data_IF_520754540510
#
_entry.id   IF_520754540510
#
_cell.length_a   1.000
_cell.length_b   1.000
_cell.length_c   1.000
_cell.angle_alpha   90.00
_cell.angle_beta   90.00
_cell.angle_gamma   90.00
#
_symmetry.space_group_name_H-M   'P 1'
#
loop_
_entity.id
_entity.type
_entity.pdbx_description
1 polymer ?
#
# COMPACT_ATOMS: atom_id res chain seq x y z
N UNK A 1 21.41 -26.02 -62.03
CA UNK A 1 20.67 -26.80 -60.75
C UNK A 1 21.51 -25.97 -59.85
N UNK A 2 20.59 -24.73 -59.36
CA UNK A 2 21.42 -24.06 -58.05
C UNK A 2 20.08 -24.60 -56.88
N UNK A 3 20.74 -25.19 -55.68
CA UNK A 3 20.00 -25.72 -54.42
C UNK A 3 19.49 -24.28 -53.77
N UNK A 4 18.03 -24.50 -53.41
CA UNK A 4 17.39 -23.94 -52.98
C UNK A 4 17.51 -23.65 -51.23
N UNK A 5 18.17 -25.45 -50.86
CA UNK A 5 19.39 -25.10 -49.54
C UNK A 5 19.80 -23.98 -49.02
N UNK A 6 20.67 -23.61 -49.81
CA UNK A 6 21.54 -22.52 -49.41
C UNK A 6 21.19 -21.21 -49.38
N UNK A 7 19.50 -20.54 -49.89
CA UNK A 7 19.57 -19.38 -49.25
C UNK A 7 18.65 -18.90 -47.85
N UNK A 8 18.34 -20.33 -47.76
CA UNK A 8 17.39 -20.27 -46.43
C UNK A 8 18.36 -20.23 -45.30
N UNK A 9 19.47 -20.67 -45.15
CA UNK A 9 20.74 -20.54 -44.27
C UNK A 9 20.85 -19.29 -43.97
N UNK A 10 21.87 -18.59 -44.95
CA UNK A 10 22.10 -17.73 -44.64
C UNK A 10 21.43 -16.50 -44.47
N UNK A 11 19.78 -16.59 -44.51
CA UNK A 11 18.80 -15.97 -43.99
C UNK A 11 18.23 -16.12 -42.22
N UNK A 12 18.59 -17.57 -41.89
CA UNK A 12 18.54 -17.85 -40.84
C UNK A 12 19.65 -17.53 -39.93
N UNK A 13 21.32 -17.61 -40.76
CA UNK A 13 22.55 -16.51 -40.06
C UNK A 13 22.15 -15.01 -39.50
N UNK A 14 21.46 -14.30 -40.75
CA UNK A 14 20.99 -13.24 -40.33
C UNK A 14 20.26 -12.71 -39.53
N UNK A 15 19.23 -13.45 -39.36
CA UNK A 15 17.64 -13.49 -38.20
C UNK A 15 18.67 -13.58 -36.85
N UNK A 16 19.88 -14.42 -36.82
CA UNK A 16 20.42 -14.81 -35.10
C UNK A 16 21.31 -14.07 -35.00
N UNK A 17 21.64 -12.93 -36.39
CA UNK A 17 22.64 -11.84 -35.95
C UNK A 17 21.92 -10.67 -35.34
N UNK A 18 20.37 -10.42 -35.74
CA UNK A 18 19.42 -9.13 -35.15
C UNK A 18 19.10 -9.75 -33.90
N UNK A 19 19.68 -10.86 -32.95
CA UNK A 19 18.98 -11.50 -31.73
C UNK A 19 20.24 -11.44 -30.50
N UNK A 20 20.89 -10.48 -30.94
CA UNK A 20 22.56 -10.28 -30.27
C UNK A 20 22.56 -8.47 -30.31
N UNK A 21 21.55 -7.95 -29.76
CA UNK A 21 21.35 -6.58 -29.90
C UNK A 21 20.31 -6.33 -28.52
N UNK A 22 20.49 -7.22 -27.50
CA UNK A 22 19.82 -6.74 -26.09
C UNK A 22 20.53 -7.22 -25.23
N UNK A 23 21.77 -7.58 -25.05
CA UNK A 23 22.47 -8.43 -24.07
C UNK A 23 23.83 -6.52 -23.62
N UNK A 24 23.46 -5.80 -23.30
CA UNK A 24 24.08 -4.49 -22.99
C UNK A 24 22.99 -3.56 -22.53
N UNK A 25 22.79 -3.91 -21.12
CA UNK A 25 21.72 -2.68 -20.23
C UNK A 25 21.55 -3.59 -18.70
N UNK A 26 22.50 -4.70 -18.41
CA UNK A 26 22.42 -5.02 -17.26
C UNK A 26 23.80 -4.77 -16.77
N UNK A 27 24.29 -3.58 -16.17
CA UNK A 27 25.38 -3.20 -15.29
C UNK A 27 25.40 -1.42 -15.66
N UNK A 28 24.41 -0.52 -15.14
CA UNK A 28 24.30 0.27 -14.60
C UNK A 28 22.83 0.61 -14.04
N UNK A 29 22.87 0.09 -12.48
CA UNK A 29 22.69 1.08 -11.26
C UNK A 29 23.83 0.44 -9.96
N UNK A 30 24.70 0.35 -10.07
CA UNK A 30 25.79 -0.06 -9.62
C UNK A 30 26.71 1.46 -9.35
N UNK A 31 26.39 2.60 -8.25
CA UNK A 31 27.22 3.66 -8.48
C UNK A 31 26.42 4.43 -8.88
N UNK A 32 25.52 4.93 -7.80
CA UNK A 32 25.15 6.29 -7.87
C UNK A 32 25.45 7.12 -6.58
N UNK A 33 26.23 7.22 -6.45
CA UNK A 33 26.66 7.89 -4.93
C UNK A 33 25.81 8.07 -3.43
N UNK A 34 26.45 7.24 -2.49
CA UNK A 34 26.56 7.92 -1.49
C UNK A 34 25.11 8.03 -0.43
N UNK A 35 23.64 8.25 -0.81
CA UNK A 35 22.97 8.46 -0.07
C UNK A 35 21.36 7.48 -0.91
N UNK A 36 21.26 6.18 -0.05
CA UNK A 36 19.93 5.95 -0.67
C UNK A 36 18.76 6.79 -0.55
N UNK A 37 18.10 8.01 -0.90
CA UNK A 37 16.98 8.46 -0.63
C UNK A 37 15.89 7.54 -1.00
N UNK A 38 15.44 6.73 0.26
CA UNK A 38 14.74 5.82 0.28
C UNK A 38 12.58 7.31 0.10
N UNK A 39 12.08 6.64 -1.14
CA UNK A 39 10.48 7.29 -0.76
C UNK A 39 9.83 6.65 -0.45
N UNK A 40 9.29 7.06 1.15
CA UNK A 40 8.32 6.58 1.65
C UNK A 40 6.58 7.19 1.34
N UNK A 41 5.81 5.91 0.85
CA UNK A 41 4.49 5.81 0.54
C UNK A 41 3.63 5.97 1.72
N UNK A 42 2.61 7.06 2.40
CA UNK A 42 2.18 7.21 3.24
C UNK A 42 0.56 7.00 3.19
N UNK A 43 -0.06 6.03 3.52
CA UNK A 43 -1.22 6.08 2.60
C UNK A 43 -2.55 5.66 4.07
N UNK A 44 -3.71 6.82 3.74
CA UNK A 44 -4.25 7.05 4.95
C UNK A 44 -5.85 6.60 4.45
N UNK A 45 -6.77 6.51 5.55
CA UNK A 45 -7.75 5.48 5.55
C UNK A 45 -9.00 6.55 4.51
N UNK A 46 -9.05 7.41 4.47
CA UNK A 46 -9.51 8.60 3.12
C UNK A 46 -9.09 7.99 1.54
N UNK A 47 -7.93 7.23 1.32
CA UNK A 47 -7.42 6.93 0.25
C UNK A 47 -6.67 8.06 -0.38
N UNK A 48 -5.84 9.22 0.66
CA UNK A 48 -4.69 9.73 0.41
C UNK A 48 -3.29 8.94 0.25
N UNK A 49 -2.69 8.79 -0.87
CA UNK A 49 -1.39 8.41 -0.83
C UNK A 49 -0.21 9.38 -1.36
N UNK A 50 0.70 9.63 -0.21
CA UNK A 50 1.53 10.58 0.13
C UNK A 50 3.27 9.78 0.06
N UNK A 51 3.87 10.43 -1.15
CA UNK A 51 5.18 10.29 -0.70
C UNK A 51 5.81 11.64 0.18
N UNK A 52 6.89 10.92 0.71
CA UNK A 52 7.66 11.49 1.08
C UNK A 52 8.82 11.22 0.75
N UNK A 53 10.08 11.86 1.27
CA UNK A 53 11.57 11.31 1.70
C UNK A 53 11.86 11.09 2.61
N UNK A 54 12.40 9.80 2.97
CA UNK A 54 12.03 9.42 3.92
C UNK A 54 12.99 10.03 5.02
N UNK A 55 14.20 10.60 4.45
CA UNK A 55 14.99 11.42 5.13
C UNK A 55 14.97 12.74 5.92
N UNK A 56 14.18 13.29 4.98
CA UNK A 56 13.50 14.66 6.39
C UNK A 56 11.51 14.93 6.21
N UNK A 57 11.18 14.15 5.70
CA UNK A 57 9.63 13.69 6.02
C UNK A 57 8.93 14.95 4.91
N UNK A 58 9.87 15.36 3.87
CA UNK A 58 9.40 16.48 3.03
C UNK A 58 8.40 15.87 2.06
N UNK A 59 7.46 16.74 1.73
CA UNK A 59 6.36 15.87 0.72
C UNK A 59 6.91 16.38 -0.83
N UNK A 60 7.14 14.58 -1.57
CA UNK A 60 7.18 14.95 -2.95
C UNK A 60 6.42 15.27 -3.88
N UNK A 61 5.36 14.55 -3.93
CA UNK A 61 3.66 14.22 -4.24
C UNK A 61 2.81 13.88 -3.21
N UNK A 62 1.57 13.96 -3.47
CA UNK A 62 0.35 13.47 -3.10
C UNK A 62 -0.54 13.25 -4.32
N UNK A 63 -1.40 12.16 -4.11
CA UNK A 63 -2.39 11.20 -4.83
C UNK A 63 -3.65 10.90 -4.14
N UNK A 64 -4.52 10.93 -4.25
CA UNK A 64 -6.16 11.09 -3.98
C UNK A 64 -7.02 9.67 -4.63
N UNK A 65 -7.07 8.74 -3.99
CA UNK A 65 -7.85 7.90 -4.50
C UNK A 65 -9.25 7.69 -3.78
N UNK A 66 -9.90 6.61 -4.34
CA UNK A 66 -11.23 6.01 -3.47
C UNK A 66 -10.61 5.48 -1.63
N UNK A 67 -11.38 5.78 -0.76
CA UNK A 67 -11.36 5.46 0.58
C UNK A 67 -10.74 4.14 0.70
N UNK A 68 -10.23 3.74 1.48
CA UNK A 68 -9.31 1.80 1.01
C UNK A 68 -10.36 1.17 2.27
N UNK A 69 -11.22 1.86 3.07
CA UNK A 69 -12.68 1.21 3.30
C UNK A 69 -14.24 2.24 3.33
N UNK A 70 -15.01 1.44 2.41
CA UNK A 70 -16.36 1.70 1.91
C UNK A 70 -17.58 1.09 1.96
N UNK A 71 -18.01 1.69 3.43
CA UNK A 71 -19.39 0.98 3.79
C UNK A 71 -20.57 2.13 4.80
N UNK A 72 -21.82 1.45 4.49
CA UNK A 72 -22.23 2.23 5.43
C UNK A 72 -22.38 2.44 6.29
N UNK A 73 -22.52 3.91 6.40
CA UNK A 73 -22.22 4.55 7.96
C UNK A 73 -23.50 4.18 8.94
N UNK A 74 -24.72 3.25 8.34
CA UNK A 74 -26.18 3.38 9.60
C UNK A 74 -25.67 1.42 9.47
N UNK A 75 -24.92 1.70 10.98
CA UNK A 75 -25.20 0.26 11.44
C UNK A 75 -26.62 -0.20 11.68
N UNK A 76 -26.88 -1.50 10.71
CA UNK A 76 -28.31 -2.43 11.09
C UNK A 76 -28.06 -3.16 12.17
N UNK A 77 -28.48 -3.40 13.25
CA UNK A 77 -28.11 -4.44 13.86
C UNK A 77 -28.25 -5.67 13.70
N UNK A 78 -27.81 -6.94 13.90
CA UNK A 78 -27.40 -8.31 13.19
C UNK A 78 -26.86 -8.13 11.86
N UNK A 79 -26.80 -7.64 10.83
CA UNK A 79 -26.83 -6.99 9.57
C UNK A 79 -25.74 -6.08 9.26
N UNK A 80 -24.66 -5.83 10.11
CA UNK A 80 -23.39 -4.96 9.90
C UNK A 80 -21.90 -5.59 9.96
N UNK A 81 -21.24 -5.95 8.96
CA UNK A 81 -19.76 -6.25 9.45
C UNK A 81 -18.86 -4.81 9.50
N UNK A 82 -18.09 -4.73 10.64
CA UNK A 82 -17.02 -4.00 10.42
C UNK A 82 -15.55 -4.55 9.74
N UNK A 83 -15.00 -4.09 8.70
CA UNK A 83 -14.00 -4.49 8.44
C UNK A 83 -12.93 -3.74 8.92
N UNK A 84 -11.97 -4.27 9.10
CA UNK A 84 -9.71 -3.35 9.32
C UNK A 84 -9.58 -2.27 8.13
N UNK A 85 -9.70 -1.27 8.64
CA UNK A 85 -8.74 -0.97 6.76
C UNK A 85 -6.93 -0.84 6.50
N UNK A 86 -6.96 -1.99 7.64
CA UNK A 86 -5.16 -2.20 7.71
C UNK A 86 -5.37 -3.64 7.15
N UNK A 87 -5.94 -4.68 7.39
CA UNK A 87 -5.79 -5.74 7.02
C UNK A 87 -6.94 -6.65 6.24
N UNK A 88 -8.10 -5.84 6.30
CA UNK A 88 -9.35 -6.62 5.50
C UNK A 88 -10.08 -7.23 6.57
N UNK A 89 -9.77 -7.33 7.94
CA UNK A 89 -9.92 -8.44 8.99
C UNK A 89 -11.62 -8.03 9.22
N UNK A 90 -12.78 -8.67 9.31
CA UNK A 90 -13.77 -8.58 9.28
C UNK A 90 -14.34 -8.35 11.00
N UNK A 91 -14.94 -7.87 11.70
CA UNK A 91 -15.72 -7.58 12.67
C UNK A 91 -16.92 -7.79 12.72
N UNK A 92 -17.65 -8.02 13.60
CA UNK A 92 -19.00 -8.14 14.36
C UNK A 92 -19.49 -7.56 15.34
N UNK A 93 -20.03 -6.06 15.57
CA UNK A 93 -20.08 -5.12 16.71
C UNK A 93 -21.14 -6.07 17.63
N UNK A 94 -21.28 -6.58 18.75
CA UNK A 94 -21.67 -6.96 19.92
C UNK A 94 -22.42 -5.61 21.04
N UNK A 95 -23.00 -6.51 21.54
CA UNK A 95 -23.62 -5.61 22.82
C UNK A 95 -22.38 -4.82 23.95
N UNK A 96 -22.99 -3.94 24.51
CA UNK A 96 -21.64 -3.37 25.14
C UNK A 96 -20.22 -3.00 24.59
N UNK A 97 -20.07 -2.56 23.46
CA UNK A 97 -18.24 -1.71 23.03
C UNK A 97 -17.73 -3.01 22.75
N UNK A 98 -18.49 -4.52 22.51
CA UNK A 98 -16.94 -5.32 21.90
C UNK A 98 -17.41 -5.77 20.64
N UNK A 99 -16.60 -6.25 19.93
CA UNK A 99 -16.17 -6.40 18.60
C UNK A 99 -15.46 -8.15 18.49
N UNK A 100 -16.53 -8.75 18.25
CA UNK A 100 -15.32 -10.24 18.02
C UNK A 100 -14.91 -10.03 16.41
N UNK A 101 -13.90 -10.83 16.25
CA UNK A 101 -13.07 -10.66 14.89
C UNK A 101 -13.69 -12.45 14.67
N UNK A 102 -14.09 -12.10 12.94
CA UNK A 102 -14.31 -13.22 12.29
C UNK A 102 -13.08 -13.99 11.63
N UNK A 103 -13.22 -15.23 11.71
CA UNK A 103 -12.15 -16.14 10.77
C UNK A 103 -11.67 -15.80 9.28
N UNK A 104 -12.57 -15.00 8.86
CA UNK A 104 -11.98 -14.34 7.60
C UNK A 104 -12.25 -12.71 6.80
N UNK A 105 -11.07 -12.64 6.65
CA UNK A 105 -10.66 -11.41 6.25
C UNK A 105 -11.90 -11.10 4.74
N UNK A 106 -11.82 -10.03 4.63
CA UNK A 106 -12.88 -9.37 3.36
C UNK A 106 -12.24 -10.04 1.77
N UNK A 107 -11.03 -10.05 1.47
CA UNK A 107 -10.44 -10.77 0.68
C UNK A 107 -11.01 -12.13 0.66
N UNK A 108 -10.62 -12.99 1.64
CA UNK A 108 -10.80 -14.66 1.96
C UNK A 108 -12.00 -14.55 1.59
N UNK A 109 -12.88 -13.79 2.18
CA UNK A 109 -14.69 -14.25 2.29
C UNK A 109 -14.99 -13.80 0.44
N UNK A 110 -14.36 -13.02 0.14
CA UNK A 110 -14.64 -12.66 -1.59
C UNK A 110 -14.25 -13.87 -2.61
N UNK A 111 -13.34 -14.53 -2.32
CA UNK A 111 -12.77 -15.52 -2.86
C UNK A 111 -13.70 -17.19 -2.58
N UNK A 112 -14.88 -16.73 -1.04
CA UNK A 112 -15.65 -18.27 -1.15
C UNK A 112 -16.89 -17.97 -1.81
N UNK A 113 -17.28 -16.85 -2.42
CA UNK A 113 -18.62 -16.59 -2.59
C UNK A 113 -18.92 -16.55 -4.59
N UNK A 114 -19.98 -16.32 -4.90
CA UNK A 114 -21.44 -16.83 -4.10
C UNK A 114 -21.78 -17.85 -3.07
N UNK A 115 -22.39 -17.38 -1.96
CA UNK A 115 -22.74 -18.23 -0.99
C UNK A 115 -24.51 -17.75 -0.33
N UNK A 116 -25.13 -18.95 0.13
CA UNK A 116 -26.22 -18.64 0.77
C UNK A 116 -25.95 -19.45 2.41
N UNK A 117 -26.72 -18.51 2.91
CA UNK A 117 -26.56 -18.74 4.62
C UNK A 117 -28.55 -19.60 4.95
N UNK A 118 -28.05 -19.86 5.76
CA UNK A 118 -29.21 -21.10 6.29
C UNK A 118 -30.66 -20.17 6.86
N UNK A 119 -29.83 -18.65 7.12
CA UNK A 119 -31.18 -17.75 7.53
C UNK A 119 -31.82 -17.20 6.03
N UNK A 120 -31.04 -17.13 5.31
CA UNK A 120 -31.69 -17.00 3.75
C UNK A 120 -31.02 -15.49 3.13
N UNK A 121 -29.80 -15.15 3.92
CA UNK A 121 -29.18 -14.22 3.45
C UNK A 121 -28.17 -14.43 2.15
N UNK A 122 -28.03 -13.89 1.36
CA UNK A 122 -27.66 -14.41 0.31
C UNK A 122 -26.14 -13.23 0.18
N UNK A 123 -25.00 -13.76 -0.11
CA UNK A 123 -23.51 -13.04 -0.36
C UNK A 123 -22.96 -13.24 -1.41
N UNK A 124 -23.03 -11.99 -1.95
CA UNK A 124 -22.15 -12.02 -3.23
C UNK A 124 -20.54 -11.21 -3.11
N UNK A 125 -19.64 -11.58 -4.08
CA UNK A 125 -18.33 -10.81 -4.09
C UNK A 125 -17.83 -10.52 -5.23
N UNK A 126 -17.14 -9.44 -5.24
CA UNK A 126 -16.73 -9.29 -6.51
C UNK A 126 -15.08 -8.96 -6.14
N UNK A 127 -14.32 -9.09 -7.24
CA UNK A 127 -12.80 -8.72 -7.34
C UNK A 127 -12.06 -8.12 -8.61
N UNK A 128 -11.66 -6.87 -8.16
CA UNK A 128 -11.34 -6.07 -9.45
C UNK A 128 -9.54 -5.89 -9.36
N UNK A 129 -8.94 -6.16 -9.94
CA UNK A 129 -7.72 -5.86 -10.10
C UNK A 129 -7.40 -4.92 -10.94
N UNK A 130 -6.13 -3.71 -10.65
CA UNK A 130 -6.06 -2.60 -11.65
C UNK A 130 -4.73 -2.58 -10.90
N UNK A 131 -3.64 -2.15 -12.38
CA UNK A 131 -2.64 -1.78 -12.14
C UNK A 131 -2.23 0.34 -11.76
N UNK A 132 -1.04 0.43 -10.87
CA UNK A 132 -1.01 1.76 -11.11
C UNK A 132 0.41 1.94 -11.04
N UNK A 133 0.90 2.77 -12.26
CA UNK A 133 2.28 3.14 -12.86
C UNK A 133 2.40 4.61 -11.55
N UNK A 134 3.43 4.45 -11.64
CA UNK A 134 4.27 5.34 -10.15
C UNK A 134 5.30 6.03 -10.50
N UNK A 135 5.69 7.13 -11.29
CA UNK A 135 6.87 7.62 -11.14
C UNK A 135 7.13 7.84 -9.63
N UNK A 136 8.31 7.84 -9.63
CA UNK A 136 9.03 8.32 -8.42
C UNK A 136 8.59 9.78 -7.84
N UNK A 137 9.05 10.65 -8.93
CA UNK A 137 9.46 12.22 -9.01
C UNK A 137 7.80 12.83 -8.89
N UNK A 138 7.04 12.47 -9.95
CA UNK A 138 5.96 12.67 -10.10
C UNK A 138 4.38 12.16 -9.54
N UNK A 139 4.64 11.17 -8.87
CA UNK A 139 3.45 10.31 -8.56
C UNK A 139 2.73 9.71 -9.74
N UNK A 140 1.99 9.32 -9.27
CA UNK A 140 1.12 7.78 -10.42
C UNK A 140 0.42 8.57 -11.30
N UNK A 141 0.88 7.95 -12.51
CA UNK A 141 0.33 8.47 -13.96
C UNK A 141 -1.31 7.84 -13.67
N UNK A 142 -2.05 8.15 -14.34
CA UNK A 142 -3.75 7.87 -14.95
C UNK A 142 -3.53 7.43 -16.36
N UNK A 143 -2.86 6.05 -16.49
CA UNK A 143 -2.84 5.39 -17.83
C UNK A 143 -4.79 5.10 -17.72
N UNK A 144 -5.65 5.92 -18.30
CA UNK A 144 -6.91 5.86 -18.79
C UNK A 144 -6.43 4.77 -20.11
N UNK A 145 -6.74 3.66 -19.47
CA UNK A 145 -6.76 2.47 -20.99
C UNK A 145 -5.47 1.44 -21.39
N UNK A 146 -5.50 0.78 -21.07
CA UNK A 146 -4.73 -0.22 -21.39
C UNK A 146 -6.15 -1.08 -22.17
N UNK A 147 -6.46 0.07 -23.23
CA UNK A 147 -7.26 -0.44 -24.45
C UNK A 147 -6.59 -1.64 -24.92
N UNK A 148 -7.72 -2.63 -25.00
CA UNK A 148 -7.24 -3.91 -26.06
C UNK A 148 -7.35 -3.96 -27.41
N UNK A 149 -8.14 -2.51 -28.02
CA UNK A 149 -7.48 -2.06 -29.63
C UNK A 149 -6.41 -1.86 -30.15
N UNK A 150 -6.14 -2.82 -30.63
CA UNK A 150 -4.77 -3.15 -31.67
C UNK A 150 -3.91 -1.98 -32.09
N UNK A 151 -5.06 -0.97 -32.86
CA UNK A 151 -4.53 0.66 -32.85
C UNK A 151 -3.91 1.12 -32.07
N UNK A 152 -4.13 1.08 -30.58
CA UNK A 152 -3.89 1.92 -29.37
C UNK A 152 -2.42 1.27 -28.60
N UNK A 153 -1.93 0.45 -29.51
CA UNK A 153 -0.80 -0.69 -28.71
C UNK A 153 0.51 0.48 -28.43
N UNK A 154 0.58 1.64 -28.27
CA UNK A 154 1.45 2.05 -27.93
C UNK A 154 2.03 1.40 -26.41
N UNK A 155 2.88 0.16 -26.31
CA UNK A 155 3.06 -0.04 -25.76
C UNK A 155 4.09 0.87 -24.52
N UNK A 156 3.60 1.09 -23.23
CA UNK A 156 4.20 2.39 -22.21
C UNK A 156 5.48 1.99 -22.48
N UNK A 157 6.57 2.33 -23.69
CA UNK A 157 8.24 3.16 -23.57
C UNK A 157 8.02 3.60 -22.00
N UNK A 158 8.08 3.06 -21.33
CA UNK A 158 8.34 3.19 -19.52
C UNK A 158 9.36 4.86 -20.00
N UNK A 159 9.24 5.63 -19.11
CA UNK A 159 10.79 6.35 -18.83
C UNK A 159 11.07 5.24 -17.71
N UNK A 160 12.26 5.20 -17.71
CA UNK A 160 12.84 4.27 -17.41
C UNK A 160 13.19 3.74 -15.70
N UNK A 161 12.38 5.07 -15.47
CA UNK A 161 11.82 4.66 -13.46
C UNK A 161 10.24 4.59 -13.45
N UNK A 162 9.58 4.11 -14.32
CA UNK A 162 7.93 4.30 -13.61
C UNK A 162 7.99 2.83 -13.13
N UNK A 163 7.17 3.03 -11.36
CA UNK A 163 7.32 1.22 -10.65
C UNK A 163 5.38 1.06 -11.01
N UNK A 164 5.59 -0.31 -10.98
CA UNK A 164 4.23 -0.49 -11.28
C UNK A 164 3.72 -1.06 -10.27
N UNK A 165 2.59 -0.61 -9.66
CA UNK A 165 1.81 -1.64 -8.34
C UNK A 165 0.56 -2.21 -8.41
N UNK A 166 -0.16 -3.14 -7.86
CA UNK A 166 -0.94 -4.09 -7.94
C UNK A 166 -2.11 -3.00 -6.75
N UNK A 167 -3.29 -2.89 -7.45
CA UNK A 167 -4.26 -2.24 -6.55
C UNK A 167 -5.71 -3.09 -6.87
N UNK A 168 -6.13 -4.13 -5.85
CA UNK A 168 -6.75 -4.53 -5.68
C UNK A 168 -8.12 -4.02 -5.26
N UNK A 169 -9.37 -3.82 -5.51
CA UNK A 169 -10.72 -3.35 -5.12
C UNK A 169 -11.57 -4.86 -4.80
N UNK A 170 -11.74 -5.42 -3.19
CA UNK A 170 -12.38 -5.99 -3.04
C UNK A 170 -13.98 -5.59 -2.42
N UNK A 171 -15.48 -6.21 -3.10
CA UNK A 171 -17.00 -5.73 -3.14
C UNK A 171 -17.48 -6.78 -2.21
N UNK A 172 -18.41 -6.85 -1.15
CA UNK A 172 -18.48 -7.47 -0.47
C UNK A 172 -19.89 -7.17 -0.23
N UNK A 173 -21.05 -7.96 -0.59
CA UNK A 173 -22.49 -7.42 -0.67
C UNK A 173 -23.43 -8.39 0.07
N UNK A 174 -24.32 -8.21 0.73
CA UNK A 174 -25.26 -9.25 1.62
C UNK A 174 -26.63 -8.44 1.40
N UNK A 175 -27.55 -9.69 1.18
CA UNK A 175 -28.88 -9.63 0.76
C UNK A 175 -29.67 -10.24 1.33
N UNK A 176 -30.53 -9.59 2.20
CA UNK A 176 -31.54 -10.62 2.78
C UNK A 176 -32.97 -10.75 1.75
N UNK A 177 -33.44 -12.06 1.23
CA UNK A 177 -35.07 -12.08 0.42
C UNK A 177 -35.89 -12.09 1.23
N UNK A 178 -36.13 -11.82 2.30
CA UNK A 178 -37.56 -11.86 3.48
C UNK A 178 -37.76 -10.82 3.96
N UNK A 179 -36.93 -9.82 3.94
CA UNK A 179 -37.01 -8.08 4.18
C UNK A 179 -36.42 -7.26 3.46
N UNK A 180 -37.29 -6.64 2.38
CA UNK A 180 -37.12 -5.61 1.15
C UNK A 180 -36.31 -4.72 1.84
N UNK A 181 -35.27 -4.11 1.75
CA UNK A 181 -34.30 -2.89 2.10
C UNK A 181 -33.51 -3.45 3.04
N UNK A 182 -33.11 -5.10 3.41
CA UNK A 182 -31.77 -5.20 4.40
C UNK A 182 -30.88 -5.56 2.94
N UNK A 183 -29.97 -4.57 3.13
CA UNK A 183 -28.61 -4.97 2.21
C UNK A 183 -27.72 -4.07 2.69
N UNK A 184 -26.29 -4.53 2.91
CA UNK A 184 -25.29 -4.05 3.54
C UNK A 184 -23.77 -4.41 2.58
N UNK A 185 -23.31 -3.41 1.93
CA UNK A 185 -22.19 -3.27 1.14
C UNK A 185 -20.88 -3.22 1.79
N UNK A 186 -19.76 -4.15 1.24
CA UNK A 186 -18.55 -3.24 1.77
C UNK A 186 -17.40 -2.84 0.53
N UNK A 187 -16.70 -2.07 0.67
CA UNK A 187 -15.53 -2.48 -0.80
C UNK A 187 -14.23 -2.38 0.89
N UNK A 188 -13.59 -3.09 0.07
CA UNK A 188 -12.17 -3.15 0.51
C UNK A 188 -10.96 -2.93 -0.38
N UNK A 189 -9.96 -1.88 -0.34
CA UNK A 189 -8.96 -1.51 -1.09
C UNK A 189 -7.88 -2.53 -0.90
N UNK A 190 -6.89 -3.17 -1.77
CA UNK A 190 -5.39 -3.53 -0.93
C UNK A 190 -4.43 -3.32 -2.33
N UNK A 191 -3.52 -2.90 -1.74
CA UNK A 191 -2.64 -2.75 -2.51
C UNK A 191 -1.18 -3.71 -1.93
N UNK A 192 -1.25 -4.78 -3.17
CA UNK A 192 0.06 -5.73 -3.45
C UNK A 192 1.59 -6.04 -2.94
N UNK A 193 1.62 -4.88 -1.66
CA UNK A 193 2.66 -4.62 -0.82
C UNK A 193 2.98 -6.20 -0.33
N UNK A 194 1.77 -7.29 0.40
CA UNK A 194 2.06 -8.40 0.71
C UNK A 194 3.06 -9.58 0.30
N UNK A 195 2.78 -8.89 -1.49
CA UNK A 195 3.88 -10.08 -2.36
C UNK A 195 5.30 -9.93 -1.81
N UNK A 196 5.82 -8.79 -1.90
CA UNK A 196 7.30 -8.36 -1.08
C UNK A 196 7.71 -8.30 0.36
N UNK A 197 8.93 -8.75 0.41
CA UNK A 197 9.71 -9.24 1.64
C UNK A 197 9.72 -8.11 1.84
N UNK A 198 9.49 -7.71 3.46
CA UNK A 198 10.15 -6.09 4.03
C UNK A 198 11.15 -6.03 4.34
N UNK A 199 12.11 -5.18 4.27
CA UNK A 199 13.86 -4.43 3.84
C UNK A 199 13.67 -4.60 4.67
N UNK A 200 15.05 -5.70 5.34
CA UNK A 200 15.95 -5.34 6.46
C UNK A 200 16.96 -4.58 7.29
N UNK A 201 17.45 -3.79 5.60
CA UNK A 201 18.12 -2.73 6.34
C UNK A 201 17.30 -1.50 6.38
N UNK A 202 16.21 -1.04 6.57
CA UNK A 202 15.23 -0.41 6.79
C UNK A 202 15.85 0.21 8.06
N UNK A 203 16.02 0.90 8.66
CA UNK A 203 16.50 1.37 9.78
C UNK A 203 15.47 2.30 10.73
N UNK A 204 14.46 2.84 10.32
CA UNK A 204 13.69 3.67 10.46
C UNK A 204 12.46 2.79 11.71
N UNK A 205 11.97 3.67 12.48
CA UNK A 205 10.79 2.68 12.71
C UNK A 205 9.55 4.64 12.78
N UNK A 206 8.53 3.91 12.67
CA UNK A 206 7.18 4.80 12.91
C UNK A 206 6.51 4.70 13.69
N UNK A 207 6.29 5.81 14.04
CA UNK A 207 5.03 6.22 15.07
C UNK A 207 3.38 6.93 14.48
N UNK A 208 2.89 6.06 14.90
CA UNK A 208 1.20 7.13 13.64
C UNK A 208 0.68 7.08 14.98
N UNK A 209 -0.22 8.18 15.32
CA UNK A 209 -1.75 8.14 15.46
C UNK A 209 -2.82 7.31 15.24
N UNK A 210 -3.68 6.79 16.06
CA UNK A 210 -4.82 5.87 15.52
C UNK A 210 -6.25 6.77 15.18
N UNK A 211 -6.06 8.36 15.32
CA UNK A 211 -6.94 9.22 15.68
C UNK A 211 -6.78 10.34 15.15
N UNK A 212 -5.50 10.92 14.73
CA UNK A 212 -5.00 11.91 13.62
C UNK A 212 -4.12 11.53 12.90
N UNK A 213 -3.78 12.52 11.77
CA UNK A 213 -2.85 12.23 11.22
C UNK A 213 -1.80 12.60 11.05
N UNK A 214 -1.15 12.01 12.37
CA UNK A 214 0.01 12.45 12.97
C UNK A 214 0.54 11.08 13.37
N UNK A 215 2.23 11.31 12.63
CA UNK A 215 3.18 10.90 12.68
C UNK A 215 4.89 10.72 13.11
N UNK A 216 5.74 9.76 13.32
CA UNK A 216 6.56 10.55 13.86
C UNK A 216 7.71 9.53 13.36
N UNK A 217 8.91 9.90 12.77
CA UNK A 217 9.90 8.49 12.54
C UNK A 217 10.92 8.59 13.04
N UNK A 218 11.56 8.07 13.51
CA UNK A 218 13.27 7.74 14.43
C UNK A 218 13.68 6.72 13.82
N UNK A 219 14.92 7.24 13.74
CA UNK A 219 16.33 6.66 13.25
C UNK A 219 16.49 5.66 14.48
N UNK A 220 17.55 4.90 14.29
CA UNK A 220 18.35 3.81 15.79
C UNK A 220 19.32 4.44 16.01
N UNK A 221 20.25 5.42 15.73
CA UNK A 221 21.17 6.50 16.40
C UNK A 221 20.63 7.45 16.78
N UNK A 222 19.52 8.21 16.88
CA UNK A 222 18.97 9.74 17.03
C UNK A 222 17.84 9.74 17.66
N UNK A 223 17.62 10.35 18.51
CA UNK A 223 16.60 10.36 19.21
C UNK A 223 15.07 10.74 18.40
N UNK A 224 14.78 11.54 17.87
CA UNK A 224 13.86 11.84 16.75
C UNK A 224 14.48 12.56 15.39
N UNK A 225 13.86 12.16 14.45
CA UNK A 225 14.31 12.45 12.93
C UNK A 225 13.63 13.40 12.39
N UNK A 226 12.24 13.12 12.24
CA UNK A 226 11.12 14.03 11.79
C UNK A 226 10.37 13.52 12.05
N UNK A 227 9.39 14.21 12.24
CA UNK A 227 7.74 14.85 12.42
C UNK A 227 6.69 14.68 11.28
N UNK A 228 5.56 14.59 10.86
CA UNK A 228 4.62 15.23 10.24
C UNK A 228 2.98 15.32 10.54
N UNK A 229 2.48 15.94 11.18
CA UNK A 229 1.17 16.25 11.76
C UNK A 229 0.22 16.91 10.59
N UNK A 230 0.41 17.00 8.86
CA UNK A 230 -0.60 17.36 8.06
C UNK A 230 -1.41 16.44 7.46
N UNK A 231 -1.11 14.69 7.93
CA UNK A 231 -2.22 14.07 6.69
C UNK A 231 -3.56 14.66 7.27
N UNK A 232 -4.25 14.24 6.22
CA UNK A 232 -5.98 14.50 5.93
C UNK A 232 -6.60 13.68 6.88
N UNK A 233 -6.19 12.04 6.72
CA UNK A 233 -6.72 11.32 7.48
C UNK A 233 -5.83 10.13 8.58
N UNK A 234 -6.34 9.28 9.34
CA UNK A 234 -5.57 8.54 9.92
C UNK A 234 -4.49 7.39 9.36
N UNK A 235 -3.98 7.15 9.47
CA UNK A 235 -2.52 6.56 8.46
C UNK A 235 -2.96 4.91 8.77
N UNK A 236 -2.97 4.03 7.78
CA UNK A 236 -3.51 2.54 7.38
C UNK A 236 -2.53 2.06 7.05
N UNK A 237 -1.25 2.85 6.35
CA UNK A 237 -0.15 1.87 5.88
C UNK A 237 1.06 2.52 5.53
N UNK A 238 1.97 2.24 5.74
CA UNK A 238 3.27 2.40 5.35
C UNK A 238 4.07 1.73 3.82
N UNK A 239 4.60 2.15 2.99
CA UNK A 239 4.97 1.07 1.84
C UNK A 239 6.65 2.19 1.63
N UNK A 240 8.04 1.54 1.58
CA UNK A 240 8.81 1.80 0.92
C UNK A 240 8.76 1.78 -0.78
N UNK A 241 8.96 2.69 -1.14
CA UNK A 241 9.03 2.59 -2.79
C UNK A 241 10.52 1.84 -3.09
N UNK A 242 10.39 1.07 -4.29
CA UNK A 242 11.47 0.92 -4.89
C UNK A 242 11.17 -0.05 -6.06
N UNK A 243 12.14 0.06 -7.20
CA UNK A 243 11.92 -0.20 -8.79
C UNK A 243 11.33 -1.76 -8.61
N UNK A 244 11.05 -2.51 -7.50
CA UNK A 244 10.48 -4.07 -7.76
C UNK A 244 9.34 -3.78 -7.29
N UNK A 245 9.11 -2.10 -6.59
CA UNK A 245 7.38 -2.38 -6.21
C UNK A 245 7.37 -1.65 -4.83
N UNK A 246 6.22 -1.64 -3.78
CA UNK A 246 6.02 -1.11 -2.48
C UNK A 246 6.42 -2.47 -1.35
N UNK A 247 7.10 -2.19 -0.45
CA UNK A 247 7.65 -2.63 0.47
C UNK A 247 7.01 -2.24 1.60
N UNK A 248 5.86 -3.01 2.49
CA UNK A 248 5.20 -2.34 3.48
C UNK A 248 6.06 -2.95 4.37
N UNK A 249 5.57 -1.36 5.36
CA UNK A 249 6.75 -1.14 6.71
C UNK A 249 6.02 -1.61 7.74
N UNK A 250 6.27 -1.38 9.25
CA UNK A 250 5.84 -1.79 10.14
C UNK A 250 5.91 -0.41 10.82
N UNK A 251 4.30 0.22 11.13
CA UNK A 251 4.19 1.15 12.00
C UNK A 251 3.44 0.50 13.59
N UNK A 252 3.51 1.61 14.29
CA UNK A 252 3.37 1.51 15.87
C UNK A 252 2.41 2.09 15.96
N UNK A 253 1.00 1.80 16.44
CA UNK A 253 0.04 3.38 16.83
C UNK A 253 0.12 3.43 18.41
N UNK A 254 0.51 4.88 18.17
CA UNK A 254 0.64 5.39 20.05
C UNK A 254 -0.56 6.28 19.72
N UNK A 255 -1.03 6.93 21.10
CA UNK A 255 -1.86 8.11 21.34
C UNK A 255 -0.55 9.79 21.18
N UNK A 256 -1.74 10.48 20.75
CA UNK A 256 -1.46 11.58 20.99
C UNK A 256 -0.20 12.22 21.61
N UNK A 257 -0.71 12.21 22.89
CA UNK A 257 0.32 12.28 24.57
C UNK A 257 0.97 11.65 24.20
N UNK A 258 1.85 10.29 23.84
CA UNK A 258 2.80 9.76 23.65
C UNK A 258 3.62 10.44 22.63
N UNK A 259 3.19 10.52 21.17
CA UNK A 259 4.08 11.29 20.03
C UNK A 259 4.44 12.35 20.73
N UNK A 260 3.45 13.06 21.80
CA UNK A 260 4.45 14.58 21.86
C UNK A 260 5.47 14.77 22.74
N UNK A 261 4.92 13.63 23.81
CA UNK A 261 6.42 13.21 24.51
C UNK A 261 7.53 12.34 24.06
N UNK A 262 7.44 12.28 22.44
CA UNK A 262 8.40 11.96 21.83
C UNK A 262 9.12 12.73 20.98
N UNK A 263 8.22 14.23 20.82
CA UNK A 263 8.90 14.92 20.02
C UNK A 263 9.43 16.12 21.14
N UNK A 264 9.36 15.87 22.41
CA UNK A 264 9.73 17.17 23.57
C UNK A 264 11.27 16.62 23.89
N UNK A 265 12.08 17.84 23.86
CA UNK A 265 13.94 17.17 24.19
C UNK A 265 13.53 16.86 25.83
N UNK A 266 14.12 15.33 25.91
CA UNK A 266 14.19 14.90 27.42
C UNK A 266 15.07 15.96 27.68
N UNK A 267 14.37 16.54 29.19
CA UNK A 267 15.25 17.49 30.27
C UNK A 267 16.27 16.19 30.69
N UNK A 268 17.57 16.65 30.75
CA UNK A 268 18.97 16.37 31.72
C UNK A 268 18.08 16.17 32.79
N UNK A 269 18.07 14.83 33.31
CA UNK A 269 18.15 14.46 34.64
C UNK A 269 19.11 15.16 35.44
N UNK A 270 19.32 15.97 36.13
CA UNK A 270 19.74 16.73 36.91
C UNK A 270 20.50 15.70 38.46
N UNK A 271 21.30 15.13 38.04
CA UNK A 271 21.59 14.13 39.24
C UNK A 271 21.52 15.09 40.46
N UNK A 272 20.92 15.00 40.95
CA UNK A 272 21.34 15.73 42.32
C UNK A 272 22.34 14.53 43.52
N UNK A 273 23.60 15.81 43.54
CA UNK A 273 24.53 15.15 44.32
C UNK A 273 24.38 15.37 45.48
N UNK A 274 23.96 14.35 46.04
CA UNK A 274 23.95 13.71 47.88
C UNK A 274 25.42 14.64 48.33
N UNK A 275 25.07 15.81 49.13
CA UNK A 275 25.82 16.32 50.30
C UNK A 275 25.67 15.29 51.34
N UNK A 276 26.85 14.21 51.22
CA UNK A 276 27.54 13.80 52.16
C UNK A 276 28.15 14.86 53.65
N UNK A 277 27.16 14.80 54.67
CA UNK A 277 27.98 15.84 55.56
C UNK A 277 28.72 15.76 56.65
N UNK A 278 29.41 16.18 57.06
CA UNK A 278 30.67 16.58 57.78
C UNK A 278 29.87 16.26 59.16
#
# INVERSE_FOLDING_TARGET
MRDPLSKCLVLLFLISFNLFGCAQAVNYLHDASGDNVGILLVETLDGQLTALNAMDGSQIWSFKDEAIVRAPSTALHDFTFVPSPLDGSLYVPERGHRYDRLPYTVPQLVQSLPCKSSTGIFYEGSKKDSWLGIDPSSGPRRESNLSLDPKDRMCPVSSNATVFIGRTEYSLSMFQTTKKGKHWNVTYIDYSAHLLPADANYNFQHFTSPKTGRMVTMGTMEPIFWSNDDFPSVIVALYLLKDDGIHRLKSTAVGDEILDGLIKPKRKIKTVRALVGN
#
